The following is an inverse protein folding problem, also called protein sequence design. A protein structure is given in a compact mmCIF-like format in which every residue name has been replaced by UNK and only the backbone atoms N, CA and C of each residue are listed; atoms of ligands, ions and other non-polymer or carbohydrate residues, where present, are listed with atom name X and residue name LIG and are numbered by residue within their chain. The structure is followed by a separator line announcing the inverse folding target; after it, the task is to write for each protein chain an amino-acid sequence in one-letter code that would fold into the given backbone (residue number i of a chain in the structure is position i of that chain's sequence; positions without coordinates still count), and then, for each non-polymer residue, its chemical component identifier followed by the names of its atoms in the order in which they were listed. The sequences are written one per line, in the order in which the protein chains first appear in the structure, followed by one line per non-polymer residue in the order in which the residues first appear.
data_IF_066139007220
#
_entry.id   IF_066139007220
#
_cell.length_a   1.000
_cell.length_b   1.000
_cell.length_c   1.000
_cell.angle_alpha   90.00
_cell.angle_beta   90.00
_cell.angle_gamma   90.00
#
_symmetry.space_group_name_H-M   'P 1'
#
loop_
_entity.id
_entity.type
_entity.pdbx_description
1 polymer ?
#
# COMPACT_ATOMS: atom_id res chain seq x y z
N UNK A 1 10.87 9.18 3.29
CA UNK A 1 11.44 7.88 3.74
C UNK A 1 12.45 7.67 5.18
N UNK A 2 12.63 8.52 5.66
CA UNK A 2 13.45 7.98 7.15
C UNK A 2 12.42 7.38 7.91
N UNK A 3 11.18 9.04 8.50
CA UNK A 3 10.15 8.12 9.28
C UNK A 3 9.24 7.00 8.92
N UNK A 4 8.81 6.72 7.99
CA UNK A 4 8.73 5.68 7.43
C UNK A 4 9.07 4.39 7.74
N UNK A 5 10.62 4.48 7.48
CA UNK A 5 11.47 3.51 7.62
C UNK A 5 11.31 3.47 9.02
N UNK A 6 11.48 4.12 9.93
CA UNK A 6 11.31 4.33 11.32
C UNK A 6 10.02 3.40 11.98
N UNK A 7 9.05 3.50 11.41
CA UNK A 7 7.76 3.27 11.77
C UNK A 7 7.72 1.85 11.21
N UNK A 8 8.73 1.58 10.02
CA UNK A 8 8.13 0.13 9.76
C UNK A 8 9.18 -0.79 10.65
N UNK A 9 10.50 -0.10 10.87
CA UNK A 9 10.81 -0.82 12.20
C UNK A 9 10.46 -1.35 13.42
N UNK A 10 9.99 -0.16 13.71
CA UNK A 10 8.90 -0.37 15.15
C UNK A 10 8.62 -0.90 15.28
N UNK A 11 7.18 -1.33 14.33
CA UNK A 11 6.15 -2.13 14.16
C UNK A 11 6.98 -3.49 14.22
N UNK A 12 8.27 -4.35 13.42
CA UNK A 12 9.00 -5.50 13.45
C UNK A 12 9.49 -5.28 14.93
N UNK A 13 10.04 -4.37 15.52
CA UNK A 13 10.64 -4.25 16.93
C UNK A 13 9.42 -5.23 18.08
N UNK A 14 8.41 -4.51 17.85
CA UNK A 14 7.07 -4.40 19.17
C UNK A 14 6.22 -5.60 18.27
N UNK A 15 6.50 -6.59 17.11
CA UNK A 15 5.53 -7.71 16.90
C UNK A 15 6.73 -8.21 15.31
N UNK A 16 7.40 -9.26 15.88
CA UNK A 16 8.17 -10.00 14.87
C UNK A 16 7.77 -10.53 13.59
N UNK A 17 6.56 -10.86 14.01
CA UNK A 17 5.41 -11.60 13.21
C UNK A 17 4.79 -10.86 12.05
N UNK A 18 4.29 -9.90 12.93
CA UNK A 18 4.28 -8.49 11.81
C UNK A 18 4.44 -8.52 10.39
N UNK A 19 3.36 -8.36 9.65
CA UNK A 19 3.91 -8.43 8.07
C UNK A 19 3.07 -6.91 7.60
N UNK A 20 5.30 -6.24 7.53
CA UNK A 20 5.18 -5.23 6.76
C UNK A 20 5.40 -5.29 5.74
N UNK A 21 4.17 -4.08 4.82
CA UNK A 21 4.73 -3.81 3.35
C UNK A 21 5.06 -2.57 3.40
N UNK A 22 5.93 -2.43 2.43
CA UNK A 22 6.64 -0.74 1.91
C UNK A 22 6.94 -0.79 0.78
N UNK A 23 6.04 0.26 -0.16
CA UNK A 23 6.57 0.26 -1.63
C UNK A 23 6.13 2.08 -1.99
N UNK A 24 6.66 2.21 -3.19
CA UNK A 24 6.29 3.62 -3.72
C UNK A 24 4.77 3.33 -4.02
N UNK A 25 3.84 4.42 -4.40
CA UNK A 25 2.33 4.93 -4.92
C UNK A 25 2.66 4.29 -6.04
N UNK A 26 3.89 4.55 -6.77
CA UNK A 26 3.95 4.18 -8.60
C UNK A 26 4.00 2.86 -8.75
N UNK A 27 4.66 1.78 -7.64
CA UNK A 27 4.80 0.70 -7.76
C UNK A 27 3.73 -0.24 -7.50
N UNK A 28 2.88 0.68 -6.49
CA UNK A 28 1.48 0.05 -6.49
C UNK A 28 0.43 0.08 -7.60
N UNK A 29 0.40 0.91 -8.14
CA UNK A 29 -0.49 1.41 -9.43
C UNK A 29 -0.16 0.36 -10.47
N UNK A 30 1.32 0.43 -10.98
CA UNK A 30 1.78 -0.42 -11.99
C UNK A 30 1.65 -1.97 -11.09
N UNK A 31 1.27 -2.63 -10.02
CA UNK A 31 1.06 -3.95 -9.13
C UNK A 31 -0.39 -3.50 -9.57
N UNK A 32 -1.35 -3.06 -9.38
CA UNK A 32 -2.71 -3.08 -9.71
C UNK A 32 -3.25 -2.80 -11.18
N UNK A 33 -2.98 -2.46 -11.89
CA UNK A 33 -2.94 -2.42 -13.43
C UNK A 33 -2.82 -3.56 -13.82
N UNK A 34 -1.65 -4.59 -13.00
CA UNK A 34 -1.29 -5.69 -13.49
C UNK A 34 -2.05 -7.10 -13.10
N UNK A 35 -2.31 -6.63 -12.16
CA UNK A 35 -3.30 -7.58 -11.18
C UNK A 35 -4.97 -7.95 -12.10
N UNK A 36 -5.07 -6.66 -12.87
CA UNK A 36 -6.68 -6.29 -13.24
C UNK A 36 -6.73 -6.97 -14.84
N UNK A 37 -5.37 -6.39 -15.31
CA UNK A 37 -5.02 -7.37 -16.76
C UNK A 37 -4.96 -8.51 -16.74
N UNK A 38 -4.30 -9.05 -15.84
CA UNK A 38 -3.82 -10.85 -15.66
C UNK A 38 -5.38 -11.56 -15.03
N UNK A 39 -6.30 -10.90 -14.85
CA UNK A 39 -7.90 -11.16 -14.14
C UNK A 39 -7.66 -11.90 -12.46
N UNK A 40 -5.94 -11.14 -12.12
CA UNK A 40 -5.80 -11.06 -10.86
C UNK A 40 -6.16 -10.41 -9.16
N UNK A 41 -7.05 -9.73 -9.66
CA UNK A 41 -7.99 -8.64 -8.51
C UNK A 41 -8.03 -9.59 -7.11
N UNK A 42 -8.91 -10.60 -7.11
CA UNK A 42 -8.70 -11.68 -5.87
C UNK A 42 -7.72 -11.44 -5.32
N UNK A 43 -7.02 -12.42 -6.09
CA UNK A 43 -5.52 -12.45 -5.68
C UNK A 43 -4.08 -11.43 -4.68
N UNK A 44 -4.25 -10.24 -5.82
CA UNK A 44 -3.95 -9.20 -5.05
C UNK A 44 -5.24 -8.31 -3.72
N UNK A 45 -6.09 -8.80 -3.77
CA UNK A 45 -7.09 -8.03 -2.35
C UNK A 45 -6.73 -9.34 -1.27
N UNK A 46 -6.59 -10.54 -1.27
CA UNK A 46 -6.24 -11.88 -0.77
C UNK A 46 -4.73 -11.18 0.05
N UNK A 47 -3.46 -10.96 -0.95
CA UNK A 47 -2.12 -10.39 -0.47
C UNK A 47 -2.03 -9.39 0.45
N UNK A 48 -3.32 -8.53 0.21
CA UNK A 48 -3.15 -7.11 0.84
C UNK A 48 -4.53 -7.55 2.22
N UNK A 49 -4.83 -8.40 2.24
CA UNK A 49 -6.09 -8.81 4.00
C UNK A 49 -5.13 -9.03 4.64
N UNK A 50 -3.92 -9.91 4.53
CA UNK A 50 -3.11 -10.78 5.51
C UNK A 50 -1.77 -9.49 6.06
N UNK A 51 -1.57 -8.30 5.31
CA UNK A 51 -0.90 -7.36 5.84
C UNK A 51 -1.52 -6.81 7.00
N UNK A 52 -0.45 -6.08 8.01
CA UNK A 52 -0.81 -5.59 9.45
C UNK A 52 -0.77 -4.11 9.20
N UNK A 53 0.75 -3.77 8.01
CA UNK A 53 0.82 -2.59 8.30
C UNK A 53 1.29 -2.07 6.69
N UNK A 54 0.80 -1.60 6.23
CA UNK A 54 1.10 -1.04 4.49
C UNK A 54 1.82 0.75 4.78
N UNK A 55 2.60 0.60 4.11
CA UNK A 55 3.40 1.81 3.64
C UNK A 55 3.65 2.05 2.68
N UNK A 56 2.87 3.33 2.06
CA UNK A 56 2.89 4.19 0.57
C UNK A 56 3.98 5.19 0.76
N UNK A 57 5.09 5.44 0.26
CA UNK A 57 6.06 6.68 0.09
C UNK A 57 5.72 6.91 -1.67
N UNK A 58 6.18 7.96 -1.65
CA UNK A 58 6.31 9.25 -3.01
C UNK A 58 5.00 8.99 -3.70
N UNK A 59 3.94 9.77 -3.09
CA UNK A 59 2.81 9.31 -3.24
C UNK A 59 2.73 11.13 -4.44
N UNK A 60 3.40 11.98 -4.18
CA UNK A 60 3.57 12.91 -5.36
C UNK A 60 4.10 13.09 -6.73
N UNK A 61 4.88 11.54 -6.84
CA UNK A 61 5.36 11.21 -8.02
C UNK A 61 4.02 10.60 -8.99
N UNK A 62 2.50 10.46 -8.57
CA UNK A 62 1.31 10.17 -9.40
C UNK A 62 1.10 11.51 -9.61
N UNK A 63 1.49 11.56 -11.31
CA UNK A 63 1.53 12.84 -11.99
C UNK A 63 -0.32 13.35 -12.04
N UNK A 64 -0.68 13.65 -11.89
CA UNK A 64 -2.56 14.81 -12.05
C UNK A 64 -2.53 14.16 -10.78
N UNK A 65 -4.01 15.36 -10.30
CA UNK A 65 -4.31 15.24 -8.97
C UNK A 65 -5.69 14.37 -9.58
N UNK A 66 -6.20 13.73 -10.07
CA UNK A 66 -7.27 12.95 -10.91
C UNK A 66 -6.41 11.71 -10.24
N UNK A 67 -5.71 11.15 -10.94
CA UNK A 67 -4.48 10.33 -10.36
C UNK A 67 -4.37 9.78 -8.84
N UNK A 68 -4.51 11.07 -8.52
CA UNK A 68 -3.94 10.85 -6.80
C UNK A 68 -5.12 10.52 -5.88
N UNK A 69 -6.52 10.68 -6.38
CA UNK A 69 -7.96 10.86 -5.62
C UNK A 69 -8.37 9.39 -6.67
N UNK A 70 -7.96 8.98 -7.24
CA UNK A 70 -8.44 7.36 -7.69
C UNK A 70 -7.50 6.72 -7.01
N UNK A 71 -6.18 6.88 -7.02
CA UNK A 71 -5.46 5.74 -5.81
C UNK A 71 -6.00 5.88 -4.64
N UNK A 72 -6.39 6.97 -3.59
CA UNK A 72 -7.12 6.91 -2.64
C UNK A 72 -8.33 6.18 -2.45
N UNK A 73 -8.90 6.29 -3.55
CA UNK A 73 -10.35 6.00 -3.69
C UNK A 73 -10.06 3.94 -3.79
N UNK A 74 -8.92 3.87 -5.05
CA UNK A 74 -8.67 2.59 -4.67
C UNK A 74 -7.98 1.64 -3.32
N UNK A 75 -7.36 2.29 -2.84
CA UNK A 75 -6.89 1.92 -1.62
C UNK A 75 -7.94 1.85 -0.71
N UNK A 76 -8.78 2.59 -0.03
CA UNK A 76 -9.67 2.22 0.42
C UNK A 76 -10.66 0.92 0.04
N UNK A 77 -10.72 1.23 -1.51
CA UNK A 77 -11.79 -0.09 -1.46
C UNK A 77 -10.96 -1.57 -1.20
N UNK A 78 -9.80 -1.36 -1.73
CA UNK A 78 -8.88 -2.52 -1.25
C UNK A 78 -8.44 -2.71 -0.07
N UNK A 79 -8.32 -2.38 0.90
CA UNK A 79 -8.19 -1.84 1.97
C UNK A 79 -9.38 -1.77 3.22
N UNK A 80 -10.42 -2.56 2.74
CA UNK A 80 -11.28 -2.52 3.92
C UNK A 80 -11.25 -3.55 5.31
N UNK A 81 -10.24 -4.35 4.66
CA UNK A 81 -9.95 -5.23 5.81
C UNK A 81 -8.42 -5.00 6.51
N UNK A 82 -7.36 -4.02 5.99
CA UNK A 82 -6.26 -4.13 6.58
C UNK A 82 -5.87 -3.01 7.48
N UNK A 83 -5.34 -3.40 8.94
CA UNK A 83 -5.47 -3.21 10.13
C UNK A 83 -4.37 -1.77 10.15
N UNK A 84 -4.00 -1.46 9.37
CA UNK A 84 -3.17 -0.24 9.39
C UNK A 84 -2.42 0.46 7.98
N UNK A 85 -2.73 1.22 7.83
CA UNK A 85 -2.47 2.01 6.11
C UNK A 85 -1.42 3.37 6.67
N UNK A 86 -0.01 3.65 6.18
CA UNK A 86 0.68 4.92 6.15
C UNK A 86 0.98 5.47 5.18
N UNK A 87 0.68 6.73 4.40
CA UNK A 87 0.62 7.13 3.29
C UNK A 87 1.50 8.35 3.84
N UNK A 88 2.60 8.54 2.96
CA UNK A 88 3.31 9.85 2.47
C UNK A 88 3.71 10.69 1.22
N UNK A 89 3.72 11.91 0.84
CA UNK A 89 3.30 12.56 -0.05
C UNK A 89 4.88 13.63 -0.33
#
# INVERSE_FOLDING_TARGET
THLLQAIAAESLIHNPKSRVVYLTAEYFMWRFATAIRDNNALTLKEQLRDIDLLIIDDMQFLQGKSIQHEFCHLINMLLDSAKQVVVAA
#
